data_IF_789654581503
#
_entry.id   IF_789654581503
#
_cell.length_a   1.000
_cell.length_b   1.000
_cell.length_c   1.000
_cell.angle_alpha   90.00
_cell.angle_beta   90.00
_cell.angle_gamma   90.00
#
_symmetry.space_group_name_H-M   'P 1'
#
loop_
_entity.id
_entity.type
_entity.pdbx_description
1 polymer ?
#
# COMPACT_ATOMS: atom_id res chain seq x y z
N UNK A 1 13.55 -14.18 -11.33
CA UNK A 1 11.98 -13.99 -11.48
C UNK A 1 11.69 -15.13 -10.20
N UNK A 2 11.44 -14.98 -9.22
CA UNK A 2 11.80 -15.55 -7.44
C UNK A 2 10.90 -16.72 -7.62
N UNK A 3 11.33 -17.40 -6.65
CA UNK A 3 10.50 -19.19 -6.22
C UNK A 3 9.25 -18.37 -5.14
N UNK A 4 9.75 -17.50 -4.81
CA UNK A 4 8.29 -16.73 -3.99
C UNK A 4 6.84 -16.43 -4.75
N UNK A 5 6.86 -16.08 -5.84
CA UNK A 5 5.92 -16.07 -6.96
C UNK A 5 5.75 -17.30 -7.12
N UNK A 6 6.20 -18.49 -7.75
CA UNK A 6 5.41 -19.29 -7.65
C UNK A 6 5.19 -20.52 -6.70
N UNK A 7 5.60 -20.02 -4.96
CA UNK A 7 5.14 -20.32 -3.93
C UNK A 7 3.36 -20.02 -3.82
N UNK A 8 3.44 -18.38 -4.04
CA UNK A 8 1.84 -17.95 -3.47
C UNK A 8 1.30 -18.50 -4.98
N UNK A 9 1.62 -18.87 -5.99
CA UNK A 9 0.91 -19.70 -7.10
C UNK A 9 0.35 -20.42 -6.73
N UNK A 10 1.30 -21.59 -6.18
CA UNK A 10 0.80 -22.91 -5.93
C UNK A 10 0.41 -23.43 -4.24
N UNK A 11 0.03 -22.40 -4.04
CA UNK A 11 0.04 -22.65 -2.58
C UNK A 11 -1.15 -21.53 -1.71
N UNK A 12 -1.24 -20.51 -2.62
CA UNK A 12 -2.33 -19.89 -2.33
C UNK A 12 -3.14 -19.85 -3.45
N UNK A 13 -2.85 -19.37 -4.33
CA UNK A 13 -3.35 -18.64 -5.56
C UNK A 13 -4.54 -20.23 -6.19
N UNK A 14 -3.82 -21.12 -5.90
CA UNK A 14 -4.71 -22.60 -6.68
C UNK A 14 -5.60 -22.85 -5.84
N UNK A 15 -6.29 -22.60 -4.82
CA UNK A 15 -7.29 -22.36 -3.45
C UNK A 15 -8.02 -21.54 -3.68
N UNK A 16 -8.11 -19.90 -4.51
CA UNK A 16 -9.17 -19.49 -5.13
C UNK A 16 -9.82 -19.71 -5.65
N UNK A 17 -11.13 -19.26 -5.66
CA UNK A 17 -12.46 -19.66 -6.13
C UNK A 17 -12.29 -18.86 -7.53
N UNK A 18 -12.44 -19.10 -8.80
CA UNK A 18 -12.24 -18.47 -10.17
C UNK A 18 -10.79 -18.83 -10.11
N UNK A 19 -9.72 -19.22 -9.62
CA UNK A 19 -8.12 -19.64 -10.28
C UNK A 19 -8.58 -20.49 -11.71
N UNK A 20 -7.34 -19.13 -12.66
CA UNK A 20 -7.05 -19.89 -13.93
C UNK A 20 -6.35 -20.99 -14.32
N UNK A 21 -4.98 -20.91 -13.52
CA UNK A 21 -4.17 -21.50 -13.77
C UNK A 21 -3.01 -20.74 -14.42
N UNK A 22 -1.69 -21.46 -14.38
CA UNK A 22 -0.53 -21.41 -15.62
C UNK A 22 -0.70 -22.19 -17.22
N UNK A 23 -1.75 -22.80 -17.10
CA UNK A 23 -2.49 -24.06 -18.23
C UNK A 23 -3.52 -23.48 -18.51
N UNK A 24 -3.84 -22.61 -19.99
CA UNK A 24 -5.20 -22.57 -20.29
C UNK A 24 -5.95 -23.75 -20.41
N UNK A 25 -5.70 -25.05 -20.96
CA UNK A 25 -6.53 -26.26 -20.97
C UNK A 25 -6.91 -26.60 -19.98
N UNK A 26 -6.40 -26.23 -18.71
CA UNK A 26 -7.18 -26.33 -17.06
C UNK A 26 -8.03 -25.77 -16.77
N UNK A 27 -8.37 -24.62 -17.97
CA UNK A 27 -9.49 -23.54 -16.74
C UNK A 27 -10.56 -24.26 -16.56
N UNK A 28 -11.61 -23.92 -15.42
CA UNK A 28 -12.70 -24.37 -14.63
C UNK A 28 -14.06 -23.89 -15.64
N UNK A 29 -15.26 -24.51 -16.02
CA UNK A 29 -15.97 -24.20 -16.69
C UNK A 29 -16.42 -22.84 -16.73
N UNK A 30 -16.60 -22.23 -15.52
CA UNK A 30 -17.21 -21.37 -15.21
C UNK A 30 -16.65 -20.39 -14.21
N UNK A 31 -15.27 -20.42 -14.42
CA UNK A 31 -13.82 -18.82 -13.75
C UNK A 31 -14.43 -17.73 -13.63
N UNK A 32 -15.04 -16.89 -14.18
CA UNK A 32 -15.18 -15.75 -14.27
C UNK A 32 -16.81 -15.43 -13.48
N UNK A 33 -17.22 -16.45 -12.86
CA UNK A 33 -18.54 -16.14 -11.99
C UNK A 33 -18.47 -17.35 -10.84
N UNK A 34 -17.03 -17.90 -10.61
CA UNK A 34 -16.49 -18.47 -9.60
C UNK A 34 -15.03 -17.22 -9.26
N UNK A 35 -15.19 -16.13 -9.79
CA UNK A 35 -14.64 -15.12 -9.08
C UNK A 35 -14.91 -13.59 -8.57
N UNK A 36 -15.45 -14.54 -7.23
CA UNK A 36 -16.19 -14.02 -6.07
C UNK A 36 -15.92 -13.38 -5.71
N UNK A 37 -14.21 -12.70 -5.28
CA UNK A 37 -13.82 -12.17 -4.53
C UNK A 37 -13.65 -10.35 -4.70
N UNK A 38 -13.57 -9.28 -4.03
CA UNK A 38 -13.14 -8.10 -4.40
C UNK A 38 -11.49 -8.08 -4.07
N UNK A 39 -11.23 -6.70 -4.47
CA UNK A 39 -9.73 -7.00 -4.49
C UNK A 39 -9.75 -6.69 -3.13
N UNK A 40 -10.07 -6.19 -2.39
CA UNK A 40 -9.74 -6.18 -0.54
C UNK A 40 -9.75 -7.05 -0.23
N UNK A 41 -10.57 -7.96 -0.41
CA UNK A 41 -11.06 -9.56 0.39
C UNK A 41 -9.96 -10.64 -0.52
N UNK A 42 -9.26 -10.52 -1.69
CA UNK A 42 -8.01 -11.10 -1.89
C UNK A 42 -6.96 -10.67 -1.39
N UNK A 43 -6.70 -9.02 -0.57
CA UNK A 43 -5.94 -9.02 0.13
C UNK A 43 -5.87 -9.52 1.45
N UNK A 44 -7.15 -9.39 2.29
CA UNK A 44 -7.26 -10.03 3.69
C UNK A 44 -7.14 -11.55 3.59
N UNK A 45 -7.33 -11.85 2.53
CA UNK A 45 -6.68 -13.57 2.49
C UNK A 45 -5.23 -13.83 2.01
N UNK A 46 -4.52 -13.02 1.15
CA UNK A 46 -3.21 -13.28 1.24
C UNK A 46 -2.61 -12.62 2.66
N UNK A 47 -3.25 -11.69 3.17
CA UNK A 47 -2.35 -11.08 4.37
C UNK A 47 -2.65 -12.30 5.55
N UNK A 48 -3.57 -13.20 5.68
CA UNK A 48 -4.06 -14.20 6.19
C UNK A 48 -2.80 -15.53 6.15
N UNK A 49 -3.11 -15.73 4.88
CA UNK A 49 -1.79 -17.04 4.21
C UNK A 49 -0.18 -16.32 4.52
N UNK A 50 -0.03 -15.14 4.38
CA UNK A 50 1.64 -14.55 4.72
C UNK A 50 1.80 -14.96 5.90
N UNK A 51 1.07 -14.76 7.39
CA UNK A 51 0.90 -15.12 8.58
C UNK A 51 1.64 -16.47 8.76
N UNK A 52 0.85 -17.54 8.34
CA UNK A 52 0.90 -18.71 8.33
C UNK A 52 2.26 -19.19 7.57
N UNK A 53 2.75 -18.79 5.95
CA UNK A 53 3.92 -18.48 5.26
C UNK A 53 5.37 -18.86 5.80
N UNK A 54 5.08 -17.41 6.77
CA UNK A 54 5.91 -16.80 7.41
C UNK A 54 6.80 -18.07 8.69
N UNK A 55 5.77 -18.76 8.95
CA UNK A 55 5.84 -19.47 10.08
C UNK A 55 5.93 -21.11 9.70
N UNK A 56 5.81 -21.38 8.45
CA UNK A 56 5.80 -22.32 7.83
C UNK A 56 7.57 -23.13 7.64
N UNK A 57 8.19 -24.04 8.18
CA UNK A 57 9.58 -24.38 7.31
C UNK A 57 9.81 -24.46 6.00
N UNK A 58 10.94 -23.85 5.37
CA UNK A 58 11.55 -23.97 4.41
C UNK A 58 12.59 -24.39 3.94
N UNK A 59 12.86 -25.64 3.38
CA UNK A 59 14.24 -26.12 3.01
C UNK A 59 15.11 -25.71 2.29
N UNK A 60 14.95 -24.63 2.11
CA UNK A 60 15.87 -23.55 0.94
C UNK A 60 16.72 -22.54 2.51
N UNK A 61 16.22 -22.79 3.61
CA UNK A 61 16.28 -21.43 4.80
C UNK A 61 17.01 -22.59 5.92
N UNK A 62 18.26 -22.60 5.83
CA UNK A 62 19.14 -23.50 6.71
C UNK A 62 19.97 -22.52 7.28
N UNK A 63 20.27 -22.63 8.77
CA UNK A 63 21.10 -22.22 8.98
C UNK A 63 22.87 -22.75 8.98
N UNK A 64 23.76 -21.85 8.76
CA UNK A 64 25.01 -22.36 8.88
C UNK A 64 25.52 -23.50 9.42
N UNK A 65 25.22 -23.59 10.86
CA UNK A 65 25.59 -24.43 12.29
C UNK A 65 24.61 -25.47 12.76
N UNK A 66 23.20 -25.21 11.90
CA UNK A 66 22.30 -26.09 12.07
C UNK A 66 21.72 -26.76 10.54
N UNK A 67 22.87 -27.22 9.36
CA UNK A 67 22.07 -27.63 8.41
C UNK A 67 21.08 -28.20 8.18
N UNK A 68 20.90 -29.17 8.99
CA UNK A 68 19.53 -30.71 9.09
C UNK A 68 18.56 -29.79 9.26
N UNK A 69 18.28 -28.87 9.92
CA UNK A 69 17.04 -28.12 10.77
C UNK A 69 16.31 -27.13 9.28
N UNK A 70 15.16 -27.26 8.93
CA UNK A 70 14.72 -26.17 8.35
C UNK A 70 13.97 -24.99 8.92
N UNK A 71 14.69 -23.63 8.87
CA UNK A 71 13.34 -22.85 9.59
C UNK A 71 12.91 -22.58 8.80
N UNK A 72 11.41 -21.61 9.20
CA UNK A 72 10.65 -20.52 8.62
C UNK A 72 11.51 -19.07 8.53
N UNK A 73 10.62 -18.51 7.85
CA UNK A 73 11.17 -17.40 7.26
C UNK A 73 11.48 -16.61 8.78
N UNK A 74 10.90 -16.30 9.48
CA UNK A 74 10.70 -15.54 11.13
C UNK A 74 12.02 -15.87 11.79
N UNK A 75 11.85 -17.66 11.86
CA UNK A 75 13.41 -18.10 12.86
C UNK A 75 14.27 -17.59 11.85
N UNK A 76 14.84 -17.49 10.90
CA UNK A 76 16.13 -17.57 10.20
C UNK A 76 16.10 -15.95 10.10
N UNK A 77 15.29 -15.36 10.36
CA UNK A 77 14.87 -13.67 10.70
C UNK A 77 15.35 -13.74 12.10
N UNK A 78 15.00 -13.89 12.96
CA UNK A 78 15.96 -14.07 14.30
C UNK A 78 16.72 -13.97 14.56
N UNK A 79 17.43 -15.58 13.55
CA UNK A 79 18.89 -16.01 13.95
C UNK A 79 19.41 -14.73 13.55
N UNK A 80 19.24 -14.21 12.30
CA UNK A 80 20.10 -13.53 11.70
C UNK A 80 20.46 -11.88 12.35
N UNK A 81 19.07 -11.45 12.84
CA UNK A 81 19.00 -9.94 13.94
C UNK A 81 20.04 -10.01 15.17
N UNK A 82 19.78 -11.79 16.05
CA UNK A 82 20.92 -11.86 16.33
C UNK A 82 22.67 -11.91 15.90
N UNK A 83 22.80 -12.41 15.15
CA UNK A 83 24.16 -11.99 14.65
C UNK A 83 24.55 -10.71 13.88
N UNK A 84 23.48 -10.42 13.35
CA UNK A 84 24.00 -9.23 12.90
C UNK A 84 23.45 -7.53 13.27
N UNK A 85 22.81 -8.23 14.28
CA UNK A 85 22.16 -6.87 15.02
C UNK A 85 21.08 -5.90 14.41
N UNK A 86 20.21 -5.65 15.47
CA UNK A 86 19.18 -5.14 15.07
C UNK A 86 19.05 -3.39 14.84
N UNK A 87 18.91 -2.78 13.80
CA UNK A 87 18.76 -1.33 13.49
C UNK A 87 17.37 -0.70 13.33
N UNK A 88 17.55 -0.03 14.07
CA UNK A 88 16.04 0.61 14.19
C UNK A 88 15.97 1.83 13.43
N UNK A 89 15.42 1.84 12.00
CA UNK A 89 15.09 3.67 11.62
C UNK A 89 14.12 3.91 12.57
N UNK A 90 14.01 4.64 13.30
CA UNK A 90 12.91 5.36 13.72
C UNK A 90 12.35 6.18 13.40
N UNK A 91 11.48 5.70 11.97
CA UNK A 91 10.32 6.12 11.84
C UNK A 91 9.47 7.19 12.01
N UNK A 92 9.15 8.28 12.40
CA UNK A 92 8.24 9.24 12.52
C UNK A 92 7.35 9.51 11.88
N UNK A 93 6.18 9.88 12.21
CA UNK A 93 4.65 10.27 11.52
C UNK A 93 5.03 10.90 10.33
N UNK A 94 5.91 11.79 10.48
CA UNK A 94 6.47 12.85 8.96
C UNK A 94 6.85 11.58 7.71
N UNK A 95 8.06 10.64 8.32
CA UNK A 95 8.92 9.94 7.77
C UNK A 95 8.24 8.98 6.94
N UNK A 96 7.05 8.62 7.63
CA UNK A 96 5.59 7.75 7.05
C UNK A 96 5.20 8.51 5.77
N UNK A 97 5.07 9.69 5.97
CA UNK A 97 4.23 11.02 4.63
C UNK A 97 5.36 11.17 3.69
N UNK A 98 6.51 11.39 4.06
CA UNK A 98 7.67 11.40 2.52
C UNK A 98 7.73 10.00 1.84
N UNK A 99 7.00 8.87 2.23
CA UNK A 99 7.21 7.37 1.58
C UNK A 99 5.81 7.52 1.01
N UNK A 100 5.15 8.10 1.16
CA UNK A 100 3.67 8.25 0.24
C UNK A 100 3.81 8.11 -1.51
N UNK A 101 3.08 8.17 -1.89
CA UNK A 101 3.42 8.47 -3.94
C UNK A 101 2.83 9.62 -4.10
N UNK A 102 4.34 10.29 -4.48
CA UNK A 102 3.54 11.42 -5.12
C UNK A 102 3.32 12.32 -6.50
N UNK A 103 2.56 13.21 -6.37
CA UNK A 103 2.22 14.16 -7.63
C UNK A 103 1.89 15.31 -7.36
N UNK A 104 2.32 15.89 -9.02
CA UNK A 104 2.87 17.19 -8.73
C UNK A 104 1.09 18.11 -9.10
N UNK A 105 0.77 18.62 -8.80
CA UNK A 105 -0.34 19.52 -9.22
C UNK A 105 -0.46 20.93 -8.96
N UNK A 106 -1.45 22.27 -9.51
CA UNK A 106 -0.75 23.49 -9.12
C UNK A 106 -2.22 23.21 -7.79
N UNK A 107 -2.28 24.83 -7.15
CA UNK A 107 -3.14 24.77 -5.75
C UNK A 107 -4.19 25.99 -7.06
N UNK A 108 -5.47 25.84 -7.05
CA UNK A 108 -6.03 26.65 -7.73
C UNK A 108 -6.86 27.79 -6.62
N UNK A 109 -7.66 28.43 -7.36
CA UNK A 109 -8.81 29.57 -6.26
C UNK A 109 -9.64 28.49 -5.38
N UNK A 110 -10.10 27.14 -6.19
CA UNK A 110 -10.97 26.01 -5.53
C UNK A 110 -9.99 25.02 -4.75
N UNK A 111 -8.97 24.86 -4.62
CA UNK A 111 -7.89 24.29 -4.03
C UNK A 111 -7.55 23.19 -4.85
N UNK A 112 -7.13 21.91 -4.61
CA UNK A 112 -6.16 21.22 -5.43
C UNK A 112 -7.03 19.99 -5.68
N UNK A 113 -7.24 19.69 -6.74
CA UNK A 113 -7.75 18.69 -7.81
C UNK A 113 -7.57 17.49 -8.24
N UNK A 114 -7.50 16.27 -7.32
CA UNK A 114 -7.03 15.31 -7.95
C UNK A 114 -8.10 14.27 -7.72
N UNK A 115 -8.11 12.84 -9.06
CA UNK A 115 -8.82 11.76 -9.01
C UNK A 115 -10.59 12.65 -8.64
N UNK A 116 -10.90 13.45 -9.62
CA UNK A 116 -12.17 14.11 -9.43
C UNK A 116 -13.17 14.47 -7.92
N UNK A 117 -11.54 14.54 -7.05
CA UNK A 117 -11.94 15.23 -6.03
C UNK A 117 -11.27 16.29 -5.61
N UNK A 118 -11.65 16.98 -4.95
CA UNK A 118 -11.28 19.03 -4.78
C UNK A 118 -10.72 18.53 -2.95
N UNK A 119 -9.68 18.78 -2.58
CA UNK A 119 -8.85 19.02 -1.22
C UNK A 119 -9.02 20.43 -0.92
N UNK A 120 -9.37 20.85 -0.28
CA UNK A 120 -9.20 22.27 0.45
C UNK A 120 -8.92 22.58 1.53
N UNK A 121 -8.70 23.83 2.03
CA UNK A 121 -8.29 24.42 3.90
C UNK A 121 -7.82 25.55 3.69
N UNK A 122 -7.65 26.11 4.59
CA UNK A 122 -7.68 27.93 4.69
C UNK A 122 -6.50 28.30 4.46
N UNK A 123 -5.32 27.18 4.82
CA UNK A 123 -4.01 27.28 4.80
C UNK A 123 -3.38 27.07 3.66
N UNK A 124 -4.37 26.75 2.26
CA UNK A 124 -3.81 27.15 1.40
C UNK A 124 -3.97 28.22 0.53
N UNK A 125 -4.69 29.03 1.33
CA UNK A 125 -5.28 30.58 0.49
C UNK A 125 -3.82 31.57 0.11
N UNK A 126 -2.67 31.39 1.00
CA UNK A 126 -1.70 32.15 0.84
C UNK A 126 -1.25 31.75 -0.32
N UNK A 127 -1.18 30.03 -0.75
CA UNK A 127 -0.37 29.76 -1.86
C UNK A 127 -1.64 29.23 -3.00
N UNK A 128 -2.58 29.59 -3.52
CA UNK A 128 -3.65 29.96 -4.32
C UNK A 128 -3.01 30.65 -5.52
N UNK A 129 -2.84 30.12 -6.70
CA UNK A 129 -2.49 30.32 -8.22
C UNK A 129 -0.99 30.90 -7.95
N UNK A 130 -0.17 30.52 -7.12
CA UNK A 130 1.53 30.26 -6.74
C UNK A 130 2.05 29.36 -7.68
N UNK A 131 3.35 29.65 -8.06
CA UNK A 131 4.54 28.65 -8.05
C UNK A 131 5.00 28.11 -6.65
N UNK A 132 5.21 26.97 -7.24
CA UNK A 132 5.88 25.83 -5.82
C UNK A 132 7.26 26.38 -6.29
N UNK A 133 8.50 26.17 -5.17
CA UNK A 133 9.88 27.00 -4.97
C UNK A 133 10.24 25.90 -5.96
N UNK A 134 9.86 24.79 -6.86
CA UNK A 134 9.67 23.74 -7.58
C UNK A 134 9.97 23.79 -8.93
N UNK A 135 10.61 24.67 -9.46
CA UNK A 135 10.56 25.35 -10.85
C UNK A 135 10.78 24.22 -11.94
N UNK A 136 11.86 23.23 -11.21
CA UNK A 136 11.63 22.24 -12.46
C UNK A 136 10.45 21.36 -12.75
N UNK A 137 9.26 21.02 -11.68
CA UNK A 137 8.49 20.80 -12.26
C UNK A 137 7.10 22.06 -12.68
N UNK A 138 7.26 22.76 -13.42
CA UNK A 138 6.01 23.93 -14.11
C UNK A 138 5.30 24.73 -13.08
N UNK A 139 6.15 24.84 -11.85
CA UNK A 139 5.78 25.55 -10.73
C UNK A 139 4.51 24.60 -9.78
N UNK A 140 4.07 23.69 -10.34
CA UNK A 140 3.38 22.72 -9.70
C UNK A 140 4.20 22.36 -8.11
N UNK A 141 3.35 22.06 -7.32
CA UNK A 141 3.26 21.89 -5.79
C UNK A 141 3.37 20.19 -5.35
N UNK A 142 3.95 19.80 -4.70
CA UNK A 142 4.12 18.21 -4.23
C UNK A 142 2.98 18.21 -3.43
N UNK A 143 2.37 17.16 -3.61
CA UNK A 143 1.49 16.42 -3.15
C UNK A 143 1.64 14.88 -2.93
N UNK A 144 1.71 14.77 -1.54
CA UNK A 144 1.64 12.82 -1.45
C UNK A 144 -0.15 12.21 -1.21
N UNK A 145 0.26 11.63 -1.45
CA UNK A 145 -1.41 10.68 -1.77
C UNK A 145 -1.25 9.45 -1.05
N UNK A 146 -2.11 9.09 0.02
CA UNK A 146 -2.15 7.77 0.13
C UNK A 146 -3.52 6.66 -0.76
N UNK A 147 -2.55 5.65 -1.36
CA UNK A 147 -3.92 5.22 -2.39
C UNK A 147 -5.18 4.41 -1.44
N UNK A 148 -4.92 4.33 -0.17
CA UNK A 148 -6.04 3.18 0.56
C UNK A 148 -6.92 4.50 1.59
N UNK A 149 -6.73 5.46 1.32
CA UNK A 149 -7.34 6.63 2.38
C UNK A 149 -7.15 7.48 1.47
N UNK A 150 -8.53 8.35 0.65
CA UNK A 150 -8.79 9.01 -0.06
C UNK A 150 -9.18 10.35 0.89
N UNK A 151 -9.57 10.21 1.93
CA UNK A 151 -10.20 11.69 2.85
C UNK A 151 -9.46 12.51 3.06
N UNK A 152 -7.96 12.61 2.68
CA UNK A 152 -7.11 13.85 2.55
C UNK A 152 -5.91 13.60 1.58
N UNK A 153 -4.81 14.44 1.68
CA UNK A 153 -3.46 14.68 0.87
C UNK A 153 -2.66 15.58 2.06
N UNK A 154 -1.52 15.35 1.85
CA UNK A 154 -0.79 15.99 1.87
C UNK A 154 0.23 16.73 1.12
N UNK A 155 0.10 18.04 0.78
CA UNK A 155 1.53 19.42 0.26
C UNK A 155 2.38 19.76 0.80
N UNK A 156 3.35 19.77 0.33
CA UNK A 156 4.88 20.40 0.83
C UNK A 156 4.40 21.60 0.70
N UNK A 157 4.24 22.35 1.35
CA UNK A 157 4.15 24.16 1.98
C UNK A 157 5.68 24.49 2.53
N UNK A 158 5.70 26.00 2.04
CA UNK A 158 7.24 26.50 2.35
C UNK A 158 7.02 26.69 4.12
N UNK A 159 7.71 26.53 4.71
CA UNK A 159 7.97 26.66 6.46
C UNK A 159 7.23 25.79 7.22
N UNK A 160 6.35 25.14 6.73
CA UNK A 160 5.39 24.45 7.24
C UNK A 160 5.39 22.73 7.03
N UNK A 161 6.12 22.26 5.65
CA UNK A 161 6.37 21.07 5.61
C UNK A 161 5.43 20.45 5.09
N UNK A 162 4.99 18.98 5.15
CA UNK A 162 3.97 18.21 4.69
C UNK A 162 3.06 18.25 5.22
N UNK A 163 1.85 19.48 4.63
CA UNK A 163 0.24 19.64 5.67
C UNK A 163 -0.61 18.76 4.87
N UNK A 164 -1.12 18.40 5.87
CA UNK A 164 -2.83 17.89 5.77
C UNK A 164 -3.86 18.82 4.95
N UNK A 165 -4.48 18.55 3.82
CA UNK A 165 -5.31 18.93 3.47
C UNK A 165 -6.68 17.71 3.49
N UNK A 166 -7.82 18.26 4.10
CA UNK A 166 -8.56 17.20 3.65
C UNK A 166 -9.72 17.53 2.69
N UNK A 167 -10.29 16.63 2.10
CA UNK A 167 -11.41 16.38 0.75
C UNK A 167 -12.33 17.39 1.60
N UNK A 168 -13.06 17.84 0.51
CA UNK A 168 -14.19 19.01 0.94
C UNK A 168 -15.75 18.15 1.45
N UNK A 169 -15.15 17.35 1.41
CA UNK A 169 -16.47 15.90 1.61
C UNK A 169 -16.03 15.00 2.52
N UNK A 170 -15.10 15.38 3.23
CA UNK A 170 -14.41 14.09 4.64
C UNK A 170 -15.74 13.89 5.27
N UNK A 171 -16.39 14.44 6.05
CA UNK A 171 -17.38 14.63 7.22
C UNK A 171 -18.30 13.81 6.66
N UNK A 172 -18.68 13.85 5.41
CA UNK A 172 -20.30 12.94 4.47
C UNK A 172 -19.29 11.43 4.08
N UNK A 173 -18.40 11.22 4.51
CA UNK A 173 -17.63 9.62 4.28
C UNK A 173 -18.00 8.97 5.46
N UNK A 174 -18.42 9.14 6.33
CA UNK A 174 -18.63 8.69 7.63
C UNK A 174 -20.11 7.99 7.70
N UNK A 175 -20.53 7.52 7.06
CA UNK A 175 -21.82 7.09 7.05
C UNK A 175 -21.44 5.11 6.68
N UNK A 176 -21.34 3.97 6.94
CA UNK A 176 -21.58 2.77 6.58
C UNK A 176 -22.83 2.28 5.82
N UNK A 177 -22.73 1.84 4.73
CA UNK A 177 -24.09 1.59 3.96
C UNK A 177 -24.72 1.40 4.60
N UNK A 178 -25.75 2.07 5.33
CA UNK A 178 -26.87 1.37 5.87
C UNK A 178 -27.77 0.67 4.78
N UNK A 179 -27.77 -0.89 4.38
CA UNK A 179 -28.27 -1.18 3.73
C UNK A 179 -30.15 -1.54 4.35
N UNK A 180 -30.80 -0.35 3.87
CA UNK A 180 -32.48 -0.57 4.22
C UNK A 180 -33.28 -0.78 2.63
N UNK A 181 -33.19 -2.21 2.54
CA UNK A 181 -34.44 -2.25 1.23
C UNK A 181 -34.67 -3.67 1.12
#
# INVERSE_FOLDING_TARGET
>A
MERTFGSINTLFCQHLSGYTGSDVTRRGRDVAREACYSVAQLQDLLDEWLVHWHHRPHGGLRHPVLPKIALSPNRMWAALVAVAGYVPVPLSGNDYLELLPVRWQAITERGIRLYHRTYDCDLLGPHRGQDSEVATRGGKWEVHTNPHDVRQIWVRLPGLGLTEIPWIHREHAHQPFNDHT
#
